data_IF_362885881425
#
_entry.id   IF_362885881425
#
_cell.length_a   1.000
_cell.length_b   1.000
_cell.length_c   1.000
_cell.angle_alpha   90.00
_cell.angle_beta   90.00
_cell.angle_gamma   90.00
#
_symmetry.space_group_name_H-M   'P 1'
#
loop_
_entity.id
_entity.type
_entity.pdbx_description
1 polymer ?
#
# COMPACT_ATOMS: atom_id res chain seq x y z
N UNK A 1 12.10 -37.33 3.85
CA UNK A 1 12.20 -36.70 2.64
C UNK A 1 13.02 -35.67 2.35
N UNK A 2 14.01 -36.23 1.79
CA UNK A 2 15.58 -35.70 1.80
C UNK A 2 15.89 -34.26 0.15
N UNK A 3 15.53 -33.23 0.69
CA UNK A 3 15.27 -32.47 -0.59
C UNK A 3 17.21 -32.68 -0.73
N UNK A 4 17.46 -32.12 -1.63
CA UNK A 4 19.43 -32.01 -2.43
C UNK A 4 19.38 -30.68 -1.99
N UNK A 5 20.63 -31.35 -1.26
CA UNK A 5 21.32 -29.87 -0.86
C UNK A 5 21.63 -28.73 -1.83
N UNK A 6 21.64 -28.73 -3.18
CA UNK A 6 21.22 -27.81 -4.68
C UNK A 6 20.00 -27.00 -4.16
N UNK A 7 18.34 -27.80 -4.34
CA UNK A 7 17.66 -27.33 -4.32
C UNK A 7 17.09 -26.28 -3.32
N UNK A 8 17.51 -26.71 -1.85
CA UNK A 8 17.32 -25.97 -0.10
C UNK A 8 17.86 -24.75 -0.71
N UNK A 9 19.22 -24.49 -1.15
CA UNK A 9 20.25 -23.43 -1.43
C UNK A 9 19.29 -22.48 -2.25
N UNK A 10 18.78 -22.84 -3.30
CA UNK A 10 17.79 -22.14 -4.07
C UNK A 10 16.52 -21.71 -3.54
N UNK A 11 16.08 -22.67 -2.71
CA UNK A 11 15.07 -21.95 -1.47
C UNK A 11 15.53 -20.89 -0.89
N UNK A 12 16.59 -21.06 -0.35
CA UNK A 12 16.97 -20.22 0.92
C UNK A 12 17.13 -18.49 0.06
N UNK A 13 17.92 -19.13 -0.97
CA UNK A 13 18.47 -17.95 -1.50
C UNK A 13 17.15 -16.80 -1.95
N UNK A 14 15.92 -17.39 -2.63
CA UNK A 14 14.96 -16.44 -3.23
C UNK A 14 13.99 -16.21 -1.77
N UNK A 15 14.14 -16.71 -0.97
CA UNK A 15 13.34 -16.18 0.33
C UNK A 15 14.50 -15.08 0.88
N UNK A 16 16.11 -14.88 0.67
CA UNK A 16 16.39 -13.87 1.05
C UNK A 16 16.44 -12.67 0.52
N UNK A 17 16.40 -13.23 -1.09
CA UNK A 17 16.09 -11.78 -1.83
C UNK A 17 15.11 -11.38 -2.02
N UNK A 18 13.45 -11.97 -1.15
CA UNK A 18 12.63 -11.60 -0.91
C UNK A 18 13.03 -10.97 0.46
N UNK A 19 13.92 -11.43 1.40
CA UNK A 19 13.31 -10.75 2.46
C UNK A 19 14.26 -9.17 2.65
N UNK A 20 15.38 -9.29 1.88
CA UNK A 20 15.78 -7.93 1.09
C UNK A 20 15.02 -7.13 0.10
N UNK A 21 13.74 -7.52 -0.45
CA UNK A 21 12.97 -6.57 -0.84
C UNK A 21 12.36 -6.12 -0.23
N UNK A 22 11.79 -6.61 1.10
CA UNK A 22 10.84 -5.90 1.51
C UNK A 22 11.15 -4.76 2.54
N UNK A 23 12.46 -5.04 3.08
CA UNK A 23 13.61 -4.41 4.05
C UNK A 23 13.39 -2.61 3.17
N UNK A 24 13.44 -3.17 1.83
CA UNK A 24 13.89 -1.42 1.11
C UNK A 24 13.44 -1.13 0.70
N UNK A 25 11.59 -1.28 0.21
CA UNK A 25 10.29 -0.57 0.16
C UNK A 25 9.76 0.07 0.45
N UNK A 26 9.33 0.32 2.07
CA UNK A 26 8.82 1.03 2.49
C UNK A 26 8.61 2.38 2.58
N UNK A 27 9.72 2.81 2.62
CA UNK A 27 10.04 4.08 2.07
C UNK A 27 10.00 4.99 0.80
N UNK A 28 10.16 4.09 -0.63
CA UNK A 28 9.77 4.15 -1.92
C UNK A 28 8.88 3.83 -2.68
N UNK A 29 7.43 2.96 -1.37
CA UNK A 29 6.13 3.51 -2.49
C UNK A 29 5.56 4.34 -2.37
N UNK A 30 5.95 5.53 -1.56
CA UNK A 30 5.64 7.08 -1.78
C UNK A 30 6.53 7.80 -2.19
N UNK A 31 7.81 7.71 -2.66
CA UNK A 31 8.55 8.66 -3.12
C UNK A 31 8.21 9.66 -4.19
N UNK A 32 7.38 9.02 -5.08
CA UNK A 32 6.11 9.76 -6.10
C UNK A 32 5.16 10.75 -5.64
N UNK A 33 4.61 10.59 -4.69
CA UNK A 33 3.59 11.44 -4.09
C UNK A 33 3.75 12.19 -4.04
N UNK A 34 3.10 13.62 -4.62
CA UNK A 34 3.06 15.08 -4.70
C UNK A 34 2.45 15.63 -3.28
N UNK A 35 2.03 14.68 -2.65
CA UNK A 35 2.21 15.19 -0.89
C UNK A 35 3.02 14.84 0.28
N UNK A 36 3.07 15.91 0.96
CA UNK A 36 3.68 15.37 1.99
C UNK A 36 3.55 14.35 2.99
N UNK A 37 4.45 13.05 3.33
CA UNK A 37 3.60 11.89 3.98
C UNK A 37 3.75 11.70 5.74
N UNK A 38 2.45 11.35 6.17
CA UNK A 38 2.15 11.16 7.68
C UNK A 38 1.69 9.65 7.81
N UNK A 39 2.33 9.07 8.31
CA UNK A 39 2.01 7.73 9.30
C UNK A 39 2.02 7.82 10.77
N UNK A 40 0.95 8.33 11.44
CA UNK A 40 0.68 7.51 12.91
C UNK A 40 -0.96 7.17 12.87
N UNK A 41 -0.27 6.47 14.41
CA UNK A 41 -0.88 4.81 14.95
C UNK A 41 -2.61 5.42 15.04
N UNK A 42 -2.57 6.51 15.07
CA UNK A 42 -4.19 7.57 15.40
C UNK A 42 -4.04 9.22 15.86
N UNK A 43 -3.80 10.06 15.42
CA UNK A 43 -3.10 11.08 15.28
C UNK A 43 -3.76 12.42 15.28
N UNK A 44 -3.11 13.49 14.96
CA UNK A 44 -3.35 14.86 15.17
C UNK A 44 -2.00 15.29 14.42
N UNK A 45 -3.05 15.81 12.83
CA UNK A 45 -2.00 16.65 12.19
C UNK A 45 -2.42 17.93 12.43
N UNK A 46 -0.84 18.62 12.74
CA UNK A 46 -1.48 20.12 12.90
C UNK A 46 -0.33 20.48 11.96
N UNK A 47 -0.37 21.63 11.47
CA UNK A 47 0.37 22.54 10.22
C UNK A 47 -0.08 23.87 10.71
N UNK A 48 1.19 24.64 10.80
CA UNK A 48 1.62 25.90 11.18
C UNK A 48 2.72 26.49 10.48
N UNK A 49 2.90 26.80 9.05
CA UNK A 49 3.06 27.50 8.12
C UNK A 49 2.40 27.55 7.16
N UNK A 50 2.52 28.50 6.03
CA UNK A 50 2.11 29.29 4.62
C UNK A 50 3.19 28.88 3.29
N UNK A 51 2.84 27.86 2.15
CA UNK A 51 3.20 28.03 1.56
C UNK A 51 1.67 27.87 0.03
N UNK A 52 1.83 28.55 -0.96
CA UNK A 52 0.79 28.34 -1.46
C UNK A 52 0.37 26.27 -1.91
N UNK A 53 -0.10 26.15 -1.92
CA UNK A 53 -1.05 24.86 -2.04
C UNK A 53 -0.45 23.83 -1.39
N UNK A 54 0.04 23.49 0.11
CA UNK A 54 0.10 22.54 1.14
C UNK A 54 -0.61 21.19 0.87
N UNK A 55 -0.04 19.76 0.47
CA UNK A 55 -0.44 18.70 0.82
C UNK A 55 -0.29 17.63 1.47
N UNK A 56 -0.96 17.15 2.65
CA UNK A 56 -0.70 16.01 3.28
C UNK A 56 -1.49 14.62 3.06
N UNK A 57 -0.61 13.68 2.83
CA UNK A 57 -0.96 12.60 2.70
C UNK A 57 -0.95 11.69 3.61
N UNK A 58 -2.34 11.14 4.51
CA UNK A 58 -2.22 10.98 5.77
C UNK A 58 -2.64 9.52 5.91
N UNK A 59 -1.85 8.57 6.29
CA UNK A 59 -2.48 6.68 6.59
C UNK A 59 -2.17 6.31 7.83
N UNK A 60 -3.28 6.01 8.54
CA UNK A 60 -3.31 5.66 9.68
C UNK A 60 -2.49 4.35 9.83
N UNK A 61 -1.43 4.11 11.12
CA UNK A 61 -1.00 3.02 10.99
C UNK A 61 -2.26 1.85 11.80
N UNK A 62 -2.32 0.79 10.97
CA UNK A 62 -2.86 -0.31 11.40
C UNK A 62 -1.92 -1.54 11.20
N UNK A 63 -0.36 -1.43 11.39
CA UNK A 63 0.36 -2.36 11.37
C UNK A 63 1.31 -2.03 9.78
N UNK A 64 2.39 -2.71 9.65
CA UNK A 64 3.32 -2.63 8.84
C UNK A 64 2.85 -2.92 7.05
N UNK A 65 1.98 -4.13 7.59
CA UNK A 65 1.18 -4.47 6.26
C UNK A 65 0.02 -4.45 5.87
N UNK A 66 -0.73 -3.85 6.56
CA UNK A 66 -2.47 -3.41 6.27
C UNK A 66 -2.26 -2.00 6.17
N UNK A 67 -3.56 -1.43 5.22
CA UNK A 67 -4.35 -0.32 5.79
C UNK A 67 -5.19 -0.54 6.44
N UNK A 68 -6.15 0.68 7.22
CA UNK A 68 -7.42 0.17 7.25
C UNK A 68 -8.28 0.32 6.20
N UNK A 69 -9.38 -0.29 6.05
CA UNK A 69 -10.46 -0.15 5.15
C UNK A 69 -11.07 1.26 5.40
N UNK A 70 -11.82 1.69 6.51
CA UNK A 70 -12.48 2.62 7.18
C UNK A 70 -11.68 3.59 8.03
N UNK A 71 -11.82 4.82 7.84
CA UNK A 71 -11.50 5.80 8.64
C UNK A 71 -12.44 6.95 8.92
N UNK A 72 -12.51 7.12 10.27
CA UNK A 72 -13.05 8.65 10.76
C UNK A 72 -12.18 9.57 11.00
N UNK A 73 -12.23 10.68 10.12
CA UNK A 73 -11.54 12.09 10.37
C UNK A 73 -12.46 12.56 10.72
N UNK A 74 -11.93 13.75 11.55
CA UNK A 74 -12.52 14.74 11.93
C UNK A 74 -11.82 16.52 12.44
N UNK A 75 -11.79 17.34 11.70
CA UNK A 75 -11.51 18.76 12.06
C UNK A 75 -11.61 18.96 13.24
N UNK A 76 -10.88 19.23 14.29
CA UNK A 76 -10.88 19.56 15.32
C UNK A 76 -10.95 20.75 15.79
N UNK A 77 -9.97 21.19 14.97
CA UNK A 77 -9.73 22.96 14.88
C UNK A 77 -9.04 23.57 14.00
N UNK A 78 -9.99 24.69 13.07
CA UNK A 78 -9.32 25.16 12.55
C UNK A 78 -9.28 27.12 12.32
N UNK A 79 -8.20 27.16 11.71
CA UNK A 79 -8.18 29.02 11.66
C UNK A 79 -7.52 29.49 10.35
N UNK A 80 -8.72 28.78 8.94
CA UNK A 80 -8.14 28.99 7.98
C UNK A 80 -8.46 30.49 7.57
N UNK A 81 -7.16 31.12 6.77
CA UNK A 81 -7.23 32.27 6.33
C UNK A 81 -8.71 32.83 5.63
N UNK A 82 -9.02 33.85 4.88
CA UNK A 82 -9.62 34.49 4.36
C UNK A 82 -9.17 34.16 2.85
N UNK A 83 -10.02 33.70 1.77
CA UNK A 83 -10.20 32.86 0.31
C UNK A 83 -9.05 31.81 0.27
N UNK A 84 -8.36 31.09 1.80
CA UNK A 84 -8.16 29.78 1.78
C UNK A 84 -9.45 29.02 1.83
N UNK A 85 -9.25 27.46 1.30
CA UNK A 85 -10.36 26.58 2.12
C UNK A 85 -9.15 24.93 2.24
N UNK A 86 -9.68 24.55 3.56
CA UNK A 86 -9.29 23.16 3.86
C UNK A 86 -10.18 22.55 3.08
N UNK A 87 -9.55 21.33 2.63
CA UNK A 87 -10.37 19.83 1.93
C UNK A 87 -9.96 18.83 1.98
N UNK A 88 -10.67 17.95 2.63
CA UNK A 88 -10.43 16.33 2.99
C UNK A 88 -10.80 15.69 1.67
N UNK A 89 -9.67 14.72 1.25
CA UNK A 89 -10.08 14.16 0.33
C UNK A 89 -10.11 12.70 0.29
N UNK A 90 -10.74 11.76 -0.14
CA UNK A 90 -10.53 10.28 -0.22
C UNK A 90 -9.70 10.16 -1.06
N UNK A 91 -9.02 8.93 -0.38
CA UNK A 91 -8.01 8.53 -0.94
C UNK A 91 -6.39 8.96 -1.43
N UNK A 92 -6.06 8.88 -2.92
CA UNK A 92 -5.20 9.93 -3.52
C UNK A 92 -6.09 10.74 -4.75
N UNK A 93 -6.91 10.68 -4.77
CA UNK A 93 -7.84 11.30 -5.99
C UNK A 93 -8.14 12.95 -6.16
N UNK A 94 -6.94 13.59 -6.14
CA UNK A 94 -7.38 14.93 -5.89
C UNK A 94 -8.32 15.73 -7.33
N UNK A 95 -8.76 14.76 -7.90
CA UNK A 95 -9.65 15.41 -8.90
C UNK A 95 -10.89 15.18 -8.34
N UNK A 96 -11.59 14.23 -7.13
CA UNK A 96 -12.37 14.03 -6.72
C UNK A 96 -13.30 15.35 -6.07
N UNK A 97 -14.18 15.29 -6.26
CA UNK A 97 -15.28 16.49 -4.81
C UNK A 97 -14.46 16.39 -3.67
N UNK A 98 -13.89 17.15 -2.77
CA UNK A 98 -13.56 16.60 -1.56
C UNK A 98 -15.28 16.12 -0.74
N UNK A 99 -14.68 15.01 0.56
CA UNK A 99 -15.39 15.01 1.25
C UNK A 99 -16.00 16.16 2.21
N UNK A 100 -15.14 16.40 2.59
CA UNK A 100 -15.38 17.63 3.62
C UNK A 100 -14.24 19.05 3.26
N UNK A 101 -15.29 20.09 3.24
CA UNK A 101 -14.56 21.40 3.19
C UNK A 101 -15.03 22.44 3.99
N UNK A 102 -13.88 23.18 4.24
CA UNK A 102 -13.93 23.91 5.36
C UNK A 102 -13.01 25.26 5.04
N UNK A 103 -13.86 26.40 5.37
CA UNK A 103 -13.24 27.63 5.00
C UNK A 103 -13.41 28.95 6.62
N UNK A 104 -12.87 29.24 6.85
CA UNK A 104 -12.68 30.52 7.90
C UNK A 104 -12.52 29.54 9.64
N UNK A 105 -12.85 30.34 10.55
CA UNK A 105 -12.53 29.64 11.70
C UNK A 105 -13.69 28.93 11.91
N UNK A 106 -13.47 27.32 13.00
CA UNK A 106 -13.56 26.58 13.23
C UNK A 106 -13.18 26.17 14.97
N UNK A 107 -14.01 26.24 15.85
CA UNK A 107 -13.33 26.29 17.26
C UNK A 107 -13.88 25.07 17.93
N UNK A 108 -14.88 24.37 17.38
CA UNK A 108 -15.67 23.23 17.67
C UNK A 108 -15.25 21.96 17.12
N UNK A 109 -15.56 20.69 17.69
CA UNK A 109 -14.99 19.66 16.36
C UNK A 109 -15.93 19.58 15.57
N UNK A 110 -15.81 19.27 14.29
CA UNK A 110 -16.76 19.58 13.13
C UNK A 110 -17.29 17.65 12.83
N UNK A 111 -18.28 17.89 12.28
CA UNK A 111 -18.95 16.20 12.14
C UNK A 111 -17.84 15.36 11.73
N UNK A 112 -17.89 14.49 11.99
CA UNK A 112 -16.99 13.27 11.93
C UNK A 112 -17.52 12.74 10.31
N UNK A 113 -16.42 12.52 9.22
CA UNK A 113 -16.61 11.95 7.49
C UNK A 113 -15.83 10.18 7.90
N UNK A 114 -16.38 9.88 6.92
CA UNK A 114 -16.31 8.66 6.59
C UNK A 114 -15.17 8.67 5.26
N UNK A 115 -14.20 7.78 5.51
CA UNK A 115 -13.07 8.19 4.37
C UNK A 115 -13.28 6.27 4.10
N UNK A 116 -13.38 6.08 2.92
CA UNK A 116 -13.19 4.63 2.41
C UNK A 116 -12.48 4.49 1.55
N UNK A 117 -10.97 3.38 2.03
CA UNK A 117 -9.54 3.73 1.24
C UNK A 117 -8.55 3.45 1.81
N UNK A 118 -8.73 3.45 3.48
CA UNK A 118 -7.58 3.58 4.35
C UNK A 118 -6.26 4.35 3.86
N UNK A 119 -6.71 5.89 3.37
CA UNK A 119 -5.48 6.67 3.43
C UNK A 119 -6.41 8.15 2.98
N UNK A 120 -6.03 9.32 3.79
CA UNK A 120 -6.90 10.67 2.91
C UNK A 120 -6.01 11.36 2.69
N UNK A 121 -6.13 12.68 1.95
CA UNK A 121 -5.32 13.65 1.77
C UNK A 121 -5.77 14.80 2.36
N UNK A 122 -5.06 15.72 2.99
CA UNK A 122 -5.68 17.07 3.69
C UNK A 122 -4.95 17.70 2.41
N UNK A 123 -5.83 18.76 1.84
CA UNK A 123 -5.41 19.56 0.97
C UNK A 123 -6.04 21.33 1.27
N UNK A 124 -4.81 22.18 1.10
CA UNK A 124 -5.14 23.59 1.80
C UNK A 124 -4.55 24.04 0.61
N UNK A 125 -6.04 24.61 -0.16
CA UNK A 125 -6.03 25.39 -1.44
C UNK A 125 -6.00 26.75 -0.92
N UNK A 126 -5.31 27.74 -1.51
CA UNK A 126 -4.80 29.13 -1.04
C UNK A 126 -4.25 29.68 -2.24
N UNK A 127 -4.49 31.10 -2.47
CA UNK A 127 -3.83 31.78 -3.05
C UNK A 127 -2.72 33.08 -2.06
N UNK A 128 -3.14 33.05 -1.13
CA UNK A 128 -2.27 34.44 -0.02
C UNK A 128 -0.95 33.21 0.51
N UNK A 129 -0.57 33.89 1.27
CA UNK A 129 0.79 34.09 2.02
C UNK A 129 0.42 33.92 3.49
N UNK A 130 -1.05 33.52 3.75
CA UNK A 130 -1.43 33.84 5.40
C UNK A 130 -1.11 32.42 5.83
N UNK A 131 -0.69 32.41 7.12
CA UNK A 131 -0.64 31.43 7.85
C UNK A 131 -2.06 30.73 8.43
N UNK A 132 -2.31 29.52 7.61
CA UNK A 132 -3.78 28.74 8.17
C UNK A 132 -3.32 27.60 9.34
N UNK A 133 -3.62 27.07 10.47
CA UNK A 133 -3.66 26.18 10.94
C UNK A 133 -4.51 25.29 11.22
N UNK A 134 -4.66 24.58 11.21
CA UNK A 134 -5.90 23.23 11.46
C UNK A 134 -5.19 22.06 12.10
N UNK A 135 -5.86 21.21 13.07
CA UNK A 135 -5.91 19.90 13.74
C UNK A 135 -6.96 18.86 13.13
N UNK A 136 -6.06 18.14 12.29
CA UNK A 136 -7.47 16.82 11.97
C UNK A 136 -6.90 15.66 12.92
N UNK A 137 -8.01 15.31 13.36
CA UNK A 137 -7.97 14.25 14.56
C UNK A 137 -9.07 13.04 12.92
N UNK A 138 -8.14 11.75 13.28
CA UNK A 138 -8.15 10.69 12.61
C UNK A 138 -8.18 9.15 13.28
N UNK A 139 -9.33 8.23 13.52
CA UNK A 139 -9.04 6.73 13.66
C UNK A 139 -9.06 6.08 12.81
N UNK A 140 -8.96 4.67 12.71
CA UNK A 140 -9.38 3.43 12.31
C UNK A 140 -10.51 2.66 12.61
N UNK A 141 -11.60 2.71 11.64
CA UNK A 141 -13.08 2.47 12.50
C UNK A 141 -12.65 0.91 13.04
N UNK A 142 -12.50 0.26 12.65
CA UNK A 142 -12.45 -1.18 13.06
C UNK A 142 -10.70 -1.42 13.11
N UNK A 143 -9.58 -1.58 14.01
CA UNK A 143 -8.42 -1.21 13.37
C UNK A 143 -7.82 -3.27 13.29
N UNK A 144 -8.90 -4.32 14.10
CA UNK A 144 -8.08 -5.64 13.83
C UNK A 144 -9.15 -6.06 13.01
N UNK A 145 -10.39 -5.50 12.57
CA UNK A 145 -10.89 -6.78 11.58
C UNK A 145 -11.39 -6.23 10.48
N UNK A 146 -10.96 -4.74 10.04
CA UNK A 146 -11.50 -4.17 8.92
C UNK A 146 -9.93 -3.42 8.37
N UNK A 147 -8.89 -4.64 7.85
CA UNK A 147 -7.68 -4.28 7.58
C UNK A 147 -8.02 -4.78 6.09
N UNK A 148 -7.32 -4.04 5.32
CA UNK A 148 -6.80 -5.12 3.96
C UNK A 148 -5.65 -5.02 3.74
N UNK A 149 -4.89 -5.41 2.71
CA UNK A 149 -3.19 -5.89 2.92
C UNK A 149 -2.39 -4.37 1.87
N UNK A 150 -1.76 -3.60 2.23
CA UNK A 150 -1.14 -2.48 1.51
C UNK A 150 -0.98 -3.18 0.07
N UNK A 151 -1.08 -1.88 -0.94
CA UNK A 151 -0.47 -2.19 -2.32
C UNK A 151 0.83 -3.27 -2.47
N UNK A 152 1.62 -2.52 -1.76
CA UNK A 152 2.67 -2.83 -2.06
C UNK A 152 3.83 -4.13 -1.39
N UNK A 153 2.53 -4.55 -0.50
CA UNK A 153 2.75 -6.16 0.33
C UNK A 153 1.84 -7.13 -1.00
N UNK A 154 0.83 -6.81 -1.19
CA UNK A 154 0.19 -7.04 -2.50
C UNK A 154 0.88 -7.80 -3.44
N UNK A 155 1.67 -6.41 -4.13
CA UNK A 155 2.82 -6.42 -5.25
C UNK A 155 4.13 -7.46 -4.99
N UNK A 156 4.39 -7.67 -4.01
CA UNK A 156 5.35 -8.24 -3.31
C UNK A 156 5.06 -9.75 -2.99
N UNK A 157 3.47 -10.13 -2.76
CA UNK A 157 3.12 -11.15 -2.99
C UNK A 157 2.94 -11.60 -3.76
N UNK A 158 2.54 -11.00 -4.64
CA UNK A 158 2.24 -11.26 -6.32
C UNK A 158 3.96 -11.83 -6.98
N UNK A 159 4.74 -11.25 -6.84
CA UNK A 159 5.94 -11.74 -7.28
C UNK A 159 6.53 -12.66 -6.61
N UNK A 160 6.06 -13.23 -5.03
CA UNK A 160 6.62 -14.24 -4.66
C UNK A 160 5.85 -15.30 -5.36
N UNK A 161 4.30 -15.38 -5.87
CA UNK A 161 4.07 -16.84 -6.28
C UNK A 161 4.81 -16.50 -7.82
N UNK A 162 4.66 -15.69 -8.44
CA UNK A 162 5.29 -15.60 -9.91
C UNK A 162 6.50 -16.37 -9.66
N UNK A 163 7.56 -16.47 -8.98
CA UNK A 163 8.52 -17.04 -9.19
C UNK A 163 8.36 -18.70 -8.21
N UNK A 164 8.50 -18.68 -7.02
CA UNK A 164 8.12 -19.52 -6.69
C UNK A 164 6.94 -21.09 -7.41
N UNK A 165 6.06 -20.81 -7.85
CA UNK A 165 5.00 -21.72 -8.99
C UNK A 165 6.07 -22.41 -9.77
N UNK A 166 6.77 -21.61 -10.32
CA UNK A 166 7.86 -22.68 -11.15
C UNK A 166 8.73 -23.50 -11.16
N UNK A 167 9.70 -23.09 -9.46
CA UNK A 167 10.45 -23.70 -8.92
C UNK A 167 9.74 -24.76 -8.20
N UNK A 168 8.37 -25.13 -7.84
CA UNK A 168 8.22 -25.82 -7.28
C UNK A 168 8.03 -27.12 -8.41
N UNK A 169 7.62 -26.63 -9.19
CA UNK A 169 7.13 -27.53 -10.44
C UNK A 169 8.44 -28.13 -11.40
N UNK A 170 9.80 -27.53 -10.98
CA UNK A 170 10.63 -27.86 -11.41
C UNK A 170 11.69 -28.67 -10.55
N UNK A 171 11.70 -28.43 -8.67
CA UNK A 171 11.69 -29.08 -7.78
C UNK A 171 11.56 -30.50 -8.22
N UNK A 172 9.59 -30.72 -8.15
CA UNK A 172 8.78 -31.85 -8.37
C UNK A 172 8.84 -32.92 -9.19
N UNK A 173 9.87 -32.38 -10.40
CA UNK A 173 9.87 -32.98 -11.61
C UNK A 173 11.29 -33.67 -11.13
N UNK A 174 12.46 -33.07 -10.23
CA UNK A 174 13.58 -33.77 -10.09
C UNK A 174 13.40 -34.90 -9.20
N UNK A 175 12.15 -35.09 -8.54
CA UNK A 175 12.02 -36.05 -7.50
C UNK A 175 11.88 -37.18 -7.66
N UNK A 176 11.32 -37.77 -9.39
CA UNK A 176 10.73 -38.52 -10.21
C UNK A 176 12.30 -39.22 -10.37
N UNK A 177 12.19 -39.96 -9.24
CA UNK A 177 13.70 -41.60 -9.80
C UNK A 177 13.04 -42.00 -11.05
N UNK A 178 14.60 -42.54 -11.39
CA UNK A 178 14.43 -43.43 -12.82
C UNK A 178 14.34 -43.32 -14.14
N UNK A 179 14.19 -41.94 -14.01
CA UNK A 179 14.16 -41.20 -16.04
C UNK A 179 15.75 -40.88 -16.42
N UNK A 180 16.21 -41.52 -17.66
CA UNK A 180 17.16 -40.46 -19.04
C UNK A 180 17.56 -39.47 -18.32
N UNK A 181 18.88 -39.12 -17.80
CA UNK A 181 19.21 -37.27 -17.74
C UNK A 181 18.76 -36.56 -18.73
N UNK A 182 18.79 -37.14 -20.44
CA UNK A 182 18.18 -36.23 -21.00
C UNK A 182 16.33 -35.91 -21.49
N UNK A 183 15.68 -36.97 -20.98
CA UNK A 183 13.96 -37.03 -20.46
C UNK A 183 13.59 -36.12 -19.76
N UNK A 184 14.91 -36.29 -18.47
CA UNK A 184 14.56 -34.97 -17.18
C UNK A 184 15.04 -33.59 -17.23
N UNK A 185 16.06 -33.51 -18.28
CA UNK A 185 16.09 -32.43 -18.84
C UNK A 185 14.68 -31.33 -19.85
N UNK A 186 14.36 -32.26 -20.61
CA UNK A 186 13.60 -32.00 -21.77
C UNK A 186 12.41 -31.71 -20.38
N UNK A 187 11.74 -32.46 -19.57
CA UNK A 187 10.67 -32.47 -18.78
C UNK A 187 10.72 -31.58 -17.71
N UNK A 188 12.04 -31.04 -16.80
CA UNK A 188 12.38 -29.65 -16.10
C UNK A 188 11.68 -28.71 -17.08
N UNK A 189 12.08 -28.33 -18.40
CA UNK A 189 11.98 -26.88 -19.58
C UNK A 189 10.45 -27.06 -19.82
N UNK A 190 9.86 -28.07 -19.87
CA UNK A 190 8.37 -28.13 -19.92
C UNK A 190 7.51 -27.87 -18.90
N UNK A 191 8.36 -28.31 -17.74
CA UNK A 191 7.25 -27.88 -16.23
C UNK A 191 7.75 -26.55 -16.14
N UNK A 192 8.53 -25.89 -15.97
CA UNK A 192 9.21 -24.50 -15.78
C UNK A 192 7.74 -23.92 -16.80
N UNK A 193 7.83 -24.06 -17.88
CA UNK A 193 7.06 -23.12 -18.72
C UNK A 193 5.24 -23.29 -18.65
N UNK A 194 4.95 -24.49 -17.81
CA UNK A 194 3.91 -25.10 -17.34
C UNK A 194 3.67 -23.69 -15.95
N UNK A 195 4.40 -23.99 -14.93
CA UNK A 195 4.52 -23.70 -13.88
C UNK A 195 4.73 -21.58 -14.39
N UNK A 196 5.40 -21.65 -15.01
CA UNK A 196 5.80 -20.17 -15.77
C UNK A 196 4.35 -19.89 -16.03
N UNK A 197 3.16 -20.33 -16.75
CA UNK A 197 1.99 -20.08 -17.55
C UNK A 197 1.22 -19.62 -15.78
N UNK A 198 0.97 -20.70 -15.50
CA UNK A 198 0.04 -20.61 -14.09
C UNK A 198 0.57 -19.50 -13.21
N UNK A 199 1.94 -19.13 -12.69
CA UNK A 199 2.12 -17.83 -11.98
C UNK A 199 1.86 -16.56 -12.21
N UNK A 200 1.77 -16.62 -13.70
CA UNK A 200 1.71 -15.50 -14.73
C UNK A 200 0.12 -15.22 -14.38
N UNK A 201 -0.91 -16.37 -14.30
CA UNK A 201 -1.97 -16.00 -14.54
C UNK A 201 -2.71 -15.63 -13.02
N UNK A 202 -2.06 -16.39 -11.98
CA UNK A 202 -2.04 -15.85 -10.72
C UNK A 202 -1.52 -14.57 -10.13
N UNK A 203 -0.84 -14.49 -10.97
CA UNK A 203 -0.12 -12.86 -11.04
C UNK A 203 -1.40 -11.91 -11.61
N UNK A 204 -1.83 -12.18 -12.87
CA UNK A 204 -2.36 -11.55 -13.26
C UNK A 204 -3.99 -11.22 -12.30
N UNK A 205 -4.63 -12.25 -12.25
CA UNK A 205 -5.86 -12.55 -10.63
C UNK A 205 -5.71 -11.20 -9.90
N UNK A 206 -4.43 -11.61 -9.24
CA UNK A 206 -4.27 -11.11 -7.87
C UNK A 206 -4.11 -9.44 -8.36
N UNK A 207 -3.40 -9.18 -9.42
CA UNK A 207 -3.60 -7.44 -9.97
C UNK A 207 -4.71 -7.17 -10.38
N UNK A 208 -5.46 -8.05 -10.76
CA UNK A 208 -6.61 -7.19 -11.31
C UNK A 208 -7.83 -6.74 -10.52
N UNK A 209 -7.68 -7.98 -8.90
CA UNK A 209 -8.41 -7.51 -8.26
C UNK A 209 -8.05 -6.34 -7.65
N UNK A 210 -6.80 -5.66 -8.02
CA UNK A 210 -6.33 -4.21 -7.49
C UNK A 210 -6.80 -2.96 -8.34
N UNK A 211 -7.21 -3.39 -9.84
CA UNK A 211 -7.79 -2.56 -10.47
C UNK A 211 -8.94 -2.11 -10.65
N UNK A 212 -9.78 -3.26 -10.22
CA UNK A 212 -11.35 -3.04 -9.95
C UNK A 212 -11.90 -2.13 -8.79
N UNK A 213 -11.36 -1.36 -8.67
CA UNK A 213 -11.76 -0.28 -7.64
C UNK A 213 -11.38 1.47 -7.91
#
# INVERSE_FOLDING_TARGET
>A
MKLNSSSLKTIQFCFFIFLLCNICHVKSQYAADVCEFTSVHSGIVVSAESIPQTCWKVLPDVGNAYLAKTIRVQVLVANISSGNTLKILNGDNLAVSPTQEITGTITEPSPQVIIDKGKFVIFLDGESSDSSNFEVGFEAVNPMDDRQLKPSVVVCISVLFGFLIPCIFVVSASCCKGVEKEKMKSRKKVLYYIGSIFGIVLLILVISRKIGI
#
